data_IF_798296786970
#
_entry.id   IF_798296786970
#
_cell.length_a   1.000
_cell.length_b   1.000
_cell.length_c   1.000
_cell.angle_alpha   90.00
_cell.angle_beta   90.00
_cell.angle_gamma   90.00
#
_symmetry.space_group_name_H-M   'P 1'
#
loop_
_entity.id
_entity.type
_entity.pdbx_description
1 polymer ?
#
# COMPACT_ATOMS: atom_id res chain seq x y z
N UNK A 1 12.45 -14.65 15.51
CA UNK A 1 11.17 -13.96 16.73
C UNK A 1 12.56 -12.58 16.99
N UNK A 2 12.11 -11.79 16.89
CA UNK A 2 12.41 -10.23 17.57
C UNK A 2 12.80 -10.15 18.68
N UNK A 3 13.49 -10.30 19.83
CA UNK A 3 13.38 -9.67 20.95
C UNK A 3 14.10 -9.20 21.24
N UNK A 4 13.18 -7.94 21.32
CA UNK A 4 13.56 -6.31 22.10
C UNK A 4 12.91 -6.14 23.72
N UNK A 5 13.97 -5.53 24.37
CA UNK A 5 13.66 -5.36 25.67
C UNK A 5 11.94 -4.82 26.00
N UNK A 6 11.90 -3.56 25.20
CA UNK A 6 10.69 -3.16 25.59
C UNK A 6 9.55 -3.69 24.30
N UNK A 7 9.75 -5.09 24.05
CA UNK A 7 8.75 -5.40 22.75
C UNK A 7 8.57 -4.57 21.55
N UNK A 8 7.89 -5.25 20.46
CA UNK A 8 7.94 -4.53 19.09
C UNK A 8 7.26 -3.21 19.21
N UNK A 9 8.57 -2.24 18.80
CA UNK A 9 8.03 -0.81 18.13
C UNK A 9 8.03 -0.25 17.27
N UNK A 10 6.91 0.31 16.36
CA UNK A 10 6.91 1.04 15.57
C UNK A 10 7.68 2.23 15.06
N UNK A 11 8.01 2.08 13.53
CA UNK A 11 9.20 2.91 13.28
C UNK A 11 8.96 3.57 11.76
N UNK A 12 9.27 4.72 10.99
CA UNK A 12 9.03 5.14 9.70
C UNK A 12 8.10 5.70 9.80
N UNK A 13 7.84 6.94 10.75
CA UNK A 13 6.72 7.64 10.99
C UNK A 13 6.48 8.89 9.86
N UNK A 14 7.92 8.93 8.74
CA UNK A 14 8.04 10.25 8.24
C UNK A 14 6.91 10.94 6.96
N UNK A 15 5.96 9.65 6.61
CA UNK A 15 4.65 9.82 5.85
C UNK A 15 3.74 10.07 6.63
N UNK A 16 3.50 9.80 8.35
CA UNK A 16 2.28 9.44 8.99
C UNK A 16 1.48 10.52 8.95
N UNK A 17 -0.21 10.04 8.73
CA UNK A 17 -1.14 10.98 8.88
C UNK A 17 -2.48 10.75 9.48
N UNK A 18 -3.45 11.36 9.50
CA UNK A 18 -4.62 10.67 10.04
C UNK A 18 -5.64 10.22 8.84
N UNK A 19 -6.12 9.06 9.06
CA UNK A 19 -6.72 8.74 8.04
C UNK A 19 -7.90 7.23 8.55
N UNK A 20 -8.53 6.43 7.60
CA UNK A 20 -8.92 5.41 7.95
C UNK A 20 -8.00 4.15 8.24
N UNK A 21 -8.61 2.97 9.03
CA UNK A 21 -7.49 1.75 9.34
C UNK A 21 -7.09 1.09 8.41
N UNK A 22 -8.14 1.29 7.40
CA UNK A 22 -8.01 0.80 6.19
C UNK A 22 -6.56 0.93 5.60
N UNK A 23 -6.31 2.27 5.65
CA UNK A 23 -4.82 2.94 5.13
C UNK A 23 -3.72 1.99 5.95
N UNK A 24 -4.00 1.88 6.78
CA UNK A 24 -2.66 1.01 7.92
C UNK A 24 -2.74 -0.59 7.54
N UNK A 25 -3.79 -0.88 7.24
CA UNK A 25 -4.21 -2.66 6.97
C UNK A 25 -3.82 -2.54 4.94
N UNK A 26 -3.63 -1.44 4.44
CA UNK A 26 -3.39 -1.87 2.70
C UNK A 26 -1.45 -1.86 3.34
N UNK A 27 -0.96 -1.76 4.21
CA UNK A 27 0.28 -2.19 4.10
C UNK A 27 0.84 -3.98 4.44
N UNK A 28 -0.40 -4.31 5.54
CA UNK A 28 -0.38 -5.39 6.17
C UNK A 28 -0.43 -6.66 5.11
N UNK A 29 -0.03 -7.75 5.54
CA UNK A 29 -0.88 -9.16 5.09
C UNK A 29 -2.02 -9.53 5.15
N UNK A 30 -2.72 -10.00 4.54
CA UNK A 30 -4.35 -9.81 4.13
C UNK A 30 -5.42 -10.76 4.93
N UNK A 31 -4.35 -11.67 6.36
CA UNK A 31 -4.38 -12.24 6.99
C UNK A 31 -4.30 -11.38 8.50
N UNK A 32 -3.96 -10.29 8.34
CA UNK A 32 -3.90 -9.24 9.57
C UNK A 32 -5.74 -8.48 9.42
N UNK A 33 -5.87 -8.90 8.46
CA UNK A 33 -7.82 -8.31 8.71
C UNK A 33 -8.53 -9.23 9.23
N UNK A 34 -8.35 -10.08 9.27
CA UNK A 34 -9.15 -10.94 10.39
C UNK A 34 -9.16 -10.57 11.79
N UNK A 35 -8.27 -9.89 12.22
CA UNK A 35 -8.11 -9.07 13.39
C UNK A 35 -8.89 -7.78 13.40
N UNK A 36 -9.34 -7.25 12.23
CA UNK A 36 -10.20 -6.02 12.11
C UNK A 36 -11.56 -5.80 11.57
N UNK A 37 -12.13 -7.21 12.71
CA UNK A 37 -13.80 -7.26 11.96
C UNK A 37 -14.74 -6.25 11.44
N UNK A 38 -14.15 -5.06 12.11
CA UNK A 38 -14.71 -3.75 11.80
C UNK A 38 -14.36 -2.79 10.32
N UNK A 39 -13.31 -3.34 10.10
CA UNK A 39 -12.76 -2.63 8.58
C UNK A 39 -13.77 -2.72 7.46
N UNK A 40 -13.99 -1.66 7.12
CA UNK A 40 -14.42 -2.03 5.49
C UNK A 40 -14.00 -2.23 4.30
N UNK A 41 -14.12 -3.82 3.66
CA UNK A 41 -13.66 -4.26 2.50
C UNK A 41 -13.39 -3.44 1.54
N UNK A 42 -14.41 -2.69 1.21
CA UNK A 42 -14.09 -1.97 -0.56
C UNK A 42 -13.55 -0.80 -0.04
N UNK A 43 -13.27 -0.11 1.36
CA UNK A 43 -12.49 1.30 1.00
C UNK A 43 -11.10 0.54 1.41
N UNK A 44 -10.75 -0.71 1.86
CA UNK A 44 -9.74 -1.21 1.85
C UNK A 44 -8.66 -1.94 0.91
N UNK A 45 -9.75 -2.55 -0.04
CA UNK A 45 -9.39 -2.76 -1.59
C UNK A 45 -8.92 -1.29 -2.31
N UNK A 46 -9.42 0.05 -2.23
CA UNK A 46 -9.33 0.97 -2.53
C UNK A 46 -7.76 1.42 -2.03
N UNK A 47 -7.50 1.54 -0.33
CA UNK A 47 -6.66 2.29 0.13
C UNK A 47 -5.56 1.14 -0.61
N UNK A 48 -5.47 -0.49 -1.00
CA UNK A 48 -4.13 -0.95 -1.76
C UNK A 48 -3.88 -0.90 -2.61
N UNK A 49 -4.85 -0.29 -3.31
CA UNK A 49 -4.74 0.27 -4.76
C UNK A 49 -3.85 1.92 -4.73
N UNK A 50 -4.07 2.55 -3.69
CA UNK A 50 -3.68 3.81 -3.32
C UNK A 50 -2.50 3.73 -2.79
N UNK A 51 -2.25 2.59 -1.67
CA UNK A 51 -0.58 2.73 -1.28
C UNK A 51 0.48 1.99 -2.32
N UNK A 52 -0.38 1.16 -3.08
CA UNK A 52 0.72 0.68 -4.43
C UNK A 52 0.56 1.75 -5.05
N UNK A 53 -0.14 2.86 -5.76
CA UNK A 53 0.53 4.17 -6.08
C UNK A 53 1.53 4.89 -5.96
N UNK A 54 1.43 5.22 -4.26
CA UNK A 54 1.72 5.85 -4.20
C UNK A 54 3.38 5.40 -3.93
N UNK A 55 3.93 3.91 -3.54
CA UNK A 55 4.87 3.04 -3.61
C UNK A 55 5.73 3.18 -4.78
N UNK A 56 4.50 3.06 -5.95
CA UNK A 56 4.84 3.00 -7.45
C UNK A 56 5.36 4.33 -8.21
N UNK A 57 5.00 5.52 -7.21
CA UNK A 57 5.53 6.71 -7.99
C UNK A 57 7.38 6.70 -7.20
N UNK A 58 7.37 6.19 -5.99
CA UNK A 58 8.70 6.51 -5.43
C UNK A 58 9.93 5.78 -6.30
N UNK A 59 9.45 4.95 -7.08
CA UNK A 59 10.08 4.05 -7.76
C UNK A 59 10.08 4.74 -9.79
N UNK A 60 9.20 5.97 -9.28
CA UNK A 60 10.05 6.42 -10.73
C UNK A 60 10.72 7.76 -10.46
N UNK A 61 10.89 7.59 -9.37
CA UNK A 61 11.80 8.67 -8.98
C UNK A 61 13.39 8.95 -9.18
N UNK A 62 13.81 9.89 -10.15
CA UNK A 62 15.25 9.60 -10.68
C UNK A 62 16.22 9.57 -9.74
N UNK A 63 15.80 9.66 -9.11
CA UNK A 63 17.14 9.51 -7.33
C UNK A 63 16.97 8.44 -6.88
N UNK A 64 16.22 7.06 -7.22
CA UNK A 64 15.78 6.02 -6.67
C UNK A 64 16.94 5.09 -6.87
N UNK A 65 17.70 5.19 -5.60
CA UNK A 65 18.75 3.73 -5.66
C UNK A 65 18.30 2.50 -5.13
N UNK A 66 17.08 1.88 -4.74
CA UNK A 66 16.30 0.85 -4.46
C UNK A 66 16.67 -0.25 -5.64
N UNK A 67 16.97 -1.48 -5.46
CA UNK A 67 16.61 -2.30 -6.12
C UNK A 67 15.73 -2.80 -7.24
N UNK A 68 15.77 -2.87 -8.67
CA UNK A 68 14.87 -3.07 -9.16
C UNK A 68 13.98 -1.91 -9.66
N UNK A 69 13.82 -0.63 -9.40
CA UNK A 69 13.61 0.48 -9.74
C UNK A 69 12.57 0.77 -11.31
N UNK A 70 13.23 0.45 -12.17
CA UNK A 70 11.88 0.60 -13.08
C UNK A 70 11.49 -0.36 -13.41
N UNK A 71 11.85 -1.46 -13.19
CA UNK A 71 11.68 -2.89 -13.52
C UNK A 71 9.87 -2.76 -12.37
N UNK A 72 10.24 -2.63 -11.36
CA UNK A 72 9.05 -2.64 -10.31
C UNK A 72 7.90 -1.94 -10.55
N UNK A 73 8.56 -0.11 -10.93
CA UNK A 73 7.69 0.86 -11.47
C UNK A 73 6.59 0.62 -12.76
N UNK A 74 7.26 -0.34 -13.91
CA UNK A 74 6.25 -0.23 -14.48
C UNK A 74 5.45 -1.61 -14.71
N UNK A 75 5.88 -2.69 -13.66
CA UNK A 75 4.93 -3.80 -13.10
C UNK A 75 4.01 -3.51 -12.23
N UNK A 76 4.10 -2.49 -10.68
CA UNK A 76 3.10 -2.07 -10.28
C UNK A 76 2.17 -1.04 -11.27
N UNK A 77 2.55 -0.34 -11.78
CA UNK A 77 1.82 0.53 -12.86
C UNK A 77 0.61 -0.17 -13.32
N UNK A 78 1.16 -1.37 -14.30
CA UNK A 78 0.45 -2.65 -14.75
C UNK A 78 -0.53 -3.39 -14.05
N UNK A 79 -0.02 -3.38 -12.61
CA UNK A 79 -1.38 -4.29 -11.66
C UNK A 79 -2.70 -3.01 -10.89
N UNK A 80 -1.59 -1.71 -11.26
CA UNK A 80 -2.89 -0.95 -10.72
C UNK A 80 -3.54 -0.38 -11.61
N UNK A 81 -3.33 -0.19 -12.92
CA UNK A 81 -4.37 -0.37 -14.33
C UNK A 81 -5.35 -1.45 -14.21
N UNK A 82 -4.92 -2.53 -14.19
CA UNK A 82 -5.45 -3.48 -14.23
C UNK A 82 -6.39 -3.60 -12.89
N UNK A 83 -6.10 -3.39 -11.34
CA UNK A 83 -6.82 -3.07 -10.99
C UNK A 83 -7.73 -2.06 -10.82
N UNK A 84 -7.81 -1.08 -11.08
CA UNK A 84 -9.19 0.04 -11.43
C UNK A 84 -9.94 -0.28 -12.33
N UNK A 85 -9.44 -0.91 -13.61
CA UNK A 85 -10.02 -1.78 -14.62
C UNK A 85 -11.38 -2.53 -13.96
N UNK A 86 -10.87 -3.70 -13.25
CA UNK A 86 -11.89 -3.99 -12.45
C UNK A 86 -12.71 -3.44 -10.92
N UNK A 87 -12.42 -2.42 -10.60
CA UNK A 87 -13.53 -1.77 -9.64
C UNK A 87 -13.97 -1.10 -10.60
N UNK A 88 -14.00 -0.96 -11.57
CA UNK A 88 -14.74 -0.19 -12.35
C UNK A 88 -14.11 2.04 -12.26
N UNK A 89 -12.98 1.91 -11.44
CA UNK A 89 -12.75 3.36 -11.39
C UNK A 89 -12.41 3.67 -12.23
N UNK A 90 -12.26 3.05 -13.13
CA UNK A 90 -11.72 3.78 -14.85
C UNK A 90 -13.35 4.38 -15.59
N UNK A 91 -14.28 4.74 -15.00
CA UNK A 91 -14.65 5.93 -15.98
C UNK A 91 -14.89 7.14 -16.53
N UNK A 92 -14.56 7.04 -17.72
CA UNK A 92 -14.65 8.34 -18.06
C UNK A 92 -13.80 9.68 -18.59
N UNK A 93 -12.68 9.64 -19.35
CA UNK A 93 -12.01 10.61 -20.02
C UNK A 93 -12.65 10.80 -21.50
#
# INVERSE_FOLDING_TARGET
MLTTKNGLLFIGLETCCRGPVESDLAHAPEEVNEHYPGANQDLLRECRILVLAVITTWRWDRSDQLPNGRRLGTEWLSQIRAALDRNGLVTRG
#
